data_IF_494153084118
#
_entry.id   IF_494153084118
#
_cell.length_a   1.000
_cell.length_b   1.000
_cell.length_c   1.000
_cell.angle_alpha   90.00
_cell.angle_beta   90.00
_cell.angle_gamma   90.00
#
_symmetry.space_group_name_H-M   'P 1'
#
loop_
_entity.id
_entity.type
_entity.pdbx_description
1 polymer ?
#
# COMPACT_ATOMS: atom_id res chain seq x y z
N UNK A 1 -16.42 -0.74 44.42
CA UNK A 1 -15.09 -0.89 44.02
C UNK A 1 -14.36 -2.53 44.87
N UNK A 2 -14.04 -3.14 43.84
CA UNK A 2 -13.54 -4.66 43.80
C UNK A 2 -12.22 -4.50 43.63
N UNK A 3 -11.18 -5.05 44.65
CA UNK A 3 -9.97 -4.80 44.39
C UNK A 3 -9.78 -6.16 43.83
N UNK A 4 -8.89 -6.53 43.36
CA UNK A 4 -8.12 -7.68 42.64
C UNK A 4 -6.67 -7.52 42.88
N UNK A 5 -5.81 -8.58 42.06
CA UNK A 5 -4.41 -8.71 42.10
C UNK A 5 -4.25 -8.82 40.68
N UNK A 6 -3.48 -8.11 40.08
CA UNK A 6 -3.75 -8.18 37.86
C UNK A 6 -2.94 -9.47 38.02
N UNK A 7 -2.65 -10.72 37.37
CA UNK A 7 -2.16 -11.54 36.81
C UNK A 7 -2.46 -12.84 38.27
N UNK A 8 -3.04 -12.76 38.88
CA UNK A 8 -2.81 -13.32 40.23
C UNK A 8 -1.47 -13.10 41.20
N UNK A 9 -0.49 -13.08 40.97
CA UNK A 9 0.80 -12.70 40.84
C UNK A 9 1.64 -11.31 41.11
N UNK A 10 1.00 -10.16 40.75
CA UNK A 10 1.95 -9.35 40.33
C UNK A 10 2.18 -7.88 41.45
N UNK A 11 1.21 -8.55 42.46
CA UNK A 11 1.49 -7.69 43.50
C UNK A 11 1.05 -5.97 43.36
N UNK A 12 0.29 -5.80 41.87
CA UNK A 12 -0.67 -4.92 41.19
C UNK A 12 -1.98 -4.76 41.66
N UNK A 13 -2.56 -4.12 42.72
CA UNK A 13 -3.72 -4.08 43.47
C UNK A 13 -4.71 -3.06 41.83
N UNK A 14 -5.20 -3.37 41.65
CA UNK A 14 -6.53 -2.56 40.71
C UNK A 14 -7.89 -2.32 41.76
N UNK A 15 -8.95 -1.71 40.82
CA UNK A 15 -10.24 -1.25 40.92
C UNK A 15 -10.79 -1.98 40.22
N UNK A 16 -11.80 -2.83 40.81
CA UNK A 16 -12.50 -3.31 39.19
C UNK A 16 -14.38 -2.27 39.75
N UNK A 17 -14.64 -1.91 38.54
CA UNK A 17 -16.20 -1.22 38.89
C UNK A 17 -17.44 -2.61 38.80
N UNK A 18 -18.26 -3.13 39.54
CA UNK A 18 -18.87 -4.20 39.81
C UNK A 18 -19.88 -4.27 39.09
N UNK A 19 -20.22 -3.10 39.02
CA UNK A 19 -21.56 -2.43 37.41
C UNK A 19 -21.39 -2.40 35.93
N UNK A 20 -20.06 -1.86 35.72
CA UNK A 20 -19.72 -1.75 34.41
C UNK A 20 -18.15 -2.69 34.17
N UNK A 21 -17.95 -3.12 34.48
CA UNK A 21 -16.46 -4.19 34.41
C UNK A 21 -15.38 -2.71 34.44
N UNK A 22 -15.25 -1.73 34.29
CA UNK A 22 -14.35 -0.58 34.27
C UNK A 22 -13.23 -0.55 35.15
N UNK A 23 -11.89 -0.90 34.86
CA UNK A 23 -10.60 -0.89 35.62
C UNK A 23 -10.37 0.53 35.64
N UNK A 24 -9.91 0.68 37.15
CA UNK A 24 -9.34 1.91 37.43
C UNK A 24 -8.04 1.72 38.46
N UNK A 25 -7.12 2.33 37.89
CA UNK A 25 -5.70 2.34 38.69
C UNK A 25 -5.65 3.86 39.48
N UNK A 26 -4.78 3.76 40.72
CA UNK A 26 -4.45 5.11 41.22
C UNK A 26 -3.22 5.27 41.06
N UNK A 27 -2.85 6.31 41.77
CA UNK A 27 -1.21 7.08 41.79
C UNK A 27 -0.32 5.82 41.45
N UNK A 28 0.11 5.82 40.15
CA UNK A 28 1.83 4.78 40.26
C UNK A 28 1.59 3.42 40.04
N UNK A 29 -0.15 3.16 40.07
CA UNK A 29 -0.57 1.62 39.65
C UNK A 29 0.32 1.45 38.04
N UNK A 30 -0.44 2.27 37.46
CA UNK A 30 0.22 2.34 36.05
C UNK A 30 1.58 2.25 35.64
N UNK A 31 2.17 2.71 36.25
CA UNK A 31 3.80 2.09 36.77
C UNK A 31 3.85 1.47 37.10
N UNK A 32 3.69 0.54 38.10
CA UNK A 32 3.70 -0.98 38.65
C UNK A 32 3.08 -1.93 37.72
N UNK A 33 2.19 -1.95 36.72
CA UNK A 33 1.86 -2.69 35.72
C UNK A 33 2.72 -2.87 34.93
N UNK A 34 3.26 -1.54 34.63
CA UNK A 34 4.18 -1.60 33.05
C UNK A 34 5.59 -1.96 33.54
N UNK A 35 5.80 -2.02 35.09
CA UNK A 35 7.13 -2.86 35.23
C UNK A 35 6.80 -4.48 35.61
N UNK A 36 5.65 -4.80 35.84
CA UNK A 36 5.27 -5.85 35.79
C UNK A 36 5.23 -7.06 34.16
N UNK A 37 4.65 -6.31 33.66
CA UNK A 37 4.82 -6.39 31.97
C UNK A 37 5.82 -6.35 31.74
N UNK A 38 7.05 -5.66 31.99
CA UNK A 38 8.09 -5.41 31.21
C UNK A 38 9.35 -6.43 31.67
N UNK A 39 9.91 -7.06 30.90
CA UNK A 39 10.31 -8.34 30.78
C UNK A 39 9.59 -9.76 30.70
N UNK A 40 8.18 -9.78 31.23
CA UNK A 40 7.50 -10.61 30.82
C UNK A 40 7.96 -11.24 29.64
N UNK A 41 7.76 -12.90 29.68
CA UNK A 41 8.84 -13.38 28.54
C UNK A 41 7.75 -14.20 27.65
N UNK A 42 6.14 -14.13 27.95
CA UNK A 42 5.20 -14.52 27.26
C UNK A 42 4.86 -12.69 26.18
N UNK A 43 4.44 -11.37 27.46
CA UNK A 43 4.73 -10.85 26.40
C UNK A 43 5.19 -9.95 25.75
N UNK A 44 6.77 -10.20 26.13
CA UNK A 44 7.42 -10.00 25.17
C UNK A 44 7.75 -10.80 23.86
N UNK A 45 7.41 -12.36 24.15
CA UNK A 45 7.34 -12.90 22.86
C UNK A 45 6.52 -12.45 22.00
N UNK A 46 5.15 -12.05 22.45
CA UNK A 46 3.65 -12.00 21.97
C UNK A 46 3.97 -10.07 21.35
N UNK A 47 4.56 -9.12 22.07
CA UNK A 47 5.24 -7.94 21.02
C UNK A 47 6.37 -8.09 20.05
N UNK A 48 7.07 -9.15 20.30
CA UNK A 48 8.11 -9.65 18.78
C UNK A 48 7.33 -9.93 17.90
N UNK A 49 6.35 -10.91 18.21
CA UNK A 49 5.40 -11.78 17.02
C UNK A 49 4.75 -10.57 16.16
N UNK A 50 3.88 -9.43 17.14
CA UNK A 50 2.81 -8.77 16.23
C UNK A 50 4.35 -7.62 15.74
N UNK A 51 5.35 -7.10 15.99
CA UNK A 51 6.38 -6.47 15.27
C UNK A 51 6.57 -7.44 14.14
N UNK A 52 6.89 -8.63 13.84
CA UNK A 52 7.18 -9.43 13.00
C UNK A 52 6.00 -9.51 11.67
N UNK A 53 5.20 -9.37 12.18
CA UNK A 53 4.05 -9.93 11.46
C UNK A 53 3.18 -8.01 10.59
N UNK A 54 3.87 -7.26 11.77
CA UNK A 54 3.54 -5.89 11.22
C UNK A 54 5.09 -5.55 9.98
N UNK A 55 5.98 -5.53 10.36
CA UNK A 55 6.96 -5.67 9.15
C UNK A 55 7.09 -6.50 7.89
N UNK A 56 6.28 -7.48 8.41
CA UNK A 56 6.25 -8.46 6.65
C UNK A 56 4.81 -7.74 6.43
N UNK A 57 3.80 -7.48 6.90
CA UNK A 57 2.66 -6.39 6.12
C UNK A 57 3.45 -5.20 5.51
N UNK A 58 3.88 -4.87 5.99
CA UNK A 58 5.02 -3.23 5.35
C UNK A 58 5.99 -3.88 4.33
N UNK A 59 6.30 -4.87 4.42
CA UNK A 59 7.52 -5.02 2.99
C UNK A 59 6.47 -6.04 1.68
N UNK A 60 5.52 -6.79 2.47
CA UNK A 60 4.52 -6.94 0.91
C UNK A 60 3.87 -5.45 0.51
N UNK A 61 3.70 -4.76 1.25
CA UNK A 61 2.93 -3.37 0.41
C UNK A 61 3.86 -2.91 -0.11
N UNK A 62 4.98 -2.95 0.52
CA UNK A 62 6.13 -1.76 -0.59
C UNK A 62 6.14 -3.01 -2.02
N UNK A 63 6.50 -4.16 -2.27
CA UNK A 63 6.70 -4.96 -2.98
C UNK A 63 5.45 -4.53 -4.02
N UNK A 64 4.03 -4.67 -3.47
CA UNK A 64 3.34 -4.43 -4.54
C UNK A 64 2.98 -3.36 -5.23
N UNK A 65 3.56 -1.99 -4.12
CA UNK A 65 3.18 -0.77 -4.84
C UNK A 65 4.68 -0.47 -5.94
N UNK A 66 5.78 -1.19 -5.60
CA UNK A 66 6.96 -1.41 -6.83
C UNK A 66 6.38 -2.03 -7.93
N UNK A 67 5.65 -3.29 -7.78
CA UNK A 67 5.29 -3.85 -9.01
C UNK A 67 4.47 -3.27 -9.72
N UNK A 68 3.50 -2.59 -8.61
CA UNK A 68 2.15 -1.89 -10.30
C UNK A 68 3.35 -0.74 -11.19
N UNK A 69 4.51 -0.46 -10.51
CA UNK A 69 5.17 0.97 -10.92
C UNK A 69 5.71 -0.16 -12.25
N UNK A 70 6.07 -1.16 -12.34
CA UNK A 70 6.53 -1.68 -13.46
C UNK A 70 5.64 -2.49 -14.65
N UNK A 71 4.40 -2.50 -14.32
CA UNK A 71 2.91 -2.73 -14.95
C UNK A 71 2.61 -1.21 -15.79
N UNK A 72 3.01 -0.23 -15.06
CA UNK A 72 3.05 0.87 -15.38
C UNK A 72 3.86 1.37 -16.75
N UNK A 73 5.16 0.82 -16.26
CA UNK A 73 6.12 0.78 -17.93
C UNK A 73 5.76 -0.09 -18.59
N UNK A 74 4.86 -1.39 -18.62
CA UNK A 74 4.64 -1.99 -19.72
C UNK A 74 3.56 -1.46 -20.47
N UNK A 75 2.59 -0.84 -19.72
CA UNK A 75 1.67 0.24 -20.12
C UNK A 75 2.15 1.40 -21.13
N UNK A 76 3.03 1.95 -20.91
CA UNK A 76 3.87 2.72 -21.39
C UNK A 76 4.35 1.98 -22.43
N UNK A 77 4.84 1.36 -22.82
CA UNK A 77 5.21 0.54 -24.14
C UNK A 77 4.55 -0.09 -24.87
N UNK A 78 3.44 -0.83 -23.92
CA UNK A 78 1.96 -0.75 -25.37
C UNK A 78 1.68 0.39 -25.74
N UNK A 79 1.59 1.53 -25.30
CA UNK A 79 1.22 2.85 -25.34
C UNK A 79 1.60 3.79 -26.85
N UNK A 80 2.73 3.42 -26.73
CA UNK A 80 3.93 3.55 -27.72
C UNK A 80 3.83 2.85 -28.94
N UNK A 81 3.74 1.26 -28.56
CA UNK A 81 3.93 0.08 -29.92
C UNK A 81 2.49 0.29 -30.64
N UNK A 82 1.53 0.16 -29.69
CA UNK A 82 0.33 -0.27 -30.30
C UNK A 82 -1.31 1.00 -29.57
N UNK A 83 -0.82 1.99 -30.21
CA UNK A 83 -1.81 2.98 -30.04
C UNK A 83 -3.02 3.07 -30.10
N UNK A 84 -3.23 2.53 -31.90
CA UNK A 84 -4.61 1.97 -32.51
C UNK A 84 -4.89 0.24 -31.88
N UNK A 85 -4.66 -0.08 -30.94
CA UNK A 85 -5.38 -1.46 -30.79
C UNK A 85 -6.58 -1.20 -29.33
N UNK A 86 -7.37 -2.09 -30.00
CA UNK A 86 -8.80 -2.01 -28.87
C UNK A 86 -8.26 -2.67 -27.86
N UNK A 87 -8.74 -2.05 -26.49
CA UNK A 87 -9.03 -2.54 -25.09
C UNK A 87 -10.15 -3.08 -25.00
N UNK A 88 -11.14 -4.44 -24.57
CA UNK A 88 -11.85 -4.92 -24.07
C UNK A 88 -11.96 -4.98 -22.79
N UNK A 89 -13.08 -3.46 -22.57
CA UNK A 89 -13.10 -3.18 -21.26
C UNK A 89 -14.86 -3.58 -20.56
N UNK A 90 -14.72 -3.90 -19.70
CA UNK A 90 -15.80 -3.84 -18.76
C UNK A 90 -16.39 -2.45 -18.38
N UNK A 91 -17.87 -2.01 -18.80
CA UNK A 91 -18.02 -0.70 -18.35
C UNK A 91 -19.54 -0.75 -18.00
N UNK A 92 -19.37 -0.53 -16.56
CA UNK A 92 -20.74 -1.12 -15.87
C UNK A 92 -21.21 -2.66 -16.22
N UNK A 93 -21.65 -3.01 -17.36
CA UNK A 93 -22.74 -4.38 -17.30
C UNK A 93 -22.16 -4.36 -18.90
N UNK A 94 -21.57 -3.93 -19.63
CA UNK A 94 -21.34 -4.10 -21.42
C UNK A 94 -19.81 -4.07 -21.22
N UNK A 95 -19.18 -5.37 -22.18
CA UNK A 95 -18.05 -5.29 -22.63
C UNK A 95 -18.33 -4.26 -24.50
N UNK A 96 -16.63 -3.20 -23.89
CA UNK A 96 -16.65 -2.38 -25.15
C UNK A 96 -15.52 -2.46 -25.31
N UNK A 97 -15.17 -2.07 -26.73
CA UNK A 97 -13.89 -1.88 -27.47
C UNK A 97 -12.89 -0.47 -27.21
N UNK A 98 -12.51 -0.34 -25.82
CA UNK A 98 -11.52 1.08 -25.98
C UNK A 98 -10.70 1.12 -26.62
N UNK A 99 -10.43 2.28 -27.63
CA UNK A 99 -8.93 2.00 -28.15
C UNK A 99 -7.60 2.82 -27.20
N UNK A 100 -6.55 1.54 -26.90
CA UNK A 100 -5.16 2.04 -26.15
C UNK A 100 -5.07 3.35 -25.91
N UNK A 101 -4.85 4.44 -26.80
CA UNK A 101 -4.65 5.50 -26.47
C UNK A 101 -5.62 6.44 -25.64
N UNK A 102 -6.79 6.09 -25.81
CA UNK A 102 -8.21 6.55 -24.74
C UNK A 102 -7.70 5.89 -23.05
N UNK A 103 -8.16 4.71 -23.41
CA UNK A 103 -8.09 3.79 -22.41
C UNK A 103 -6.84 4.50 -21.60
N UNK A 104 -5.41 4.07 -22.17
CA UNK A 104 -4.17 4.20 -21.23
C UNK A 104 -3.90 5.72 -20.98
N UNK A 105 -4.29 6.84 -21.69
CA UNK A 105 -4.73 7.80 -21.79
C UNK A 105 -5.34 8.53 -20.44
N UNK A 106 -6.78 8.25 -20.67
CA UNK A 106 -7.34 8.54 -19.66
C UNK A 106 -7.05 8.21 -18.07
N UNK A 107 -6.02 6.31 -18.09
CA UNK A 107 -5.63 6.51 -16.89
C UNK A 107 -4.43 7.15 -16.04
N UNK A 108 -3.52 7.17 -17.53
CA UNK A 108 -2.08 8.65 -17.07
C UNK A 108 -2.62 9.43 -16.53
N UNK A 109 -3.65 10.24 -17.12
CA UNK A 109 -4.20 11.34 -16.56
C UNK A 109 -4.72 10.89 -15.12
N UNK A 110 -5.29 10.50 -14.68
CA UNK A 110 -5.34 9.65 -13.02
C UNK A 110 -4.48 9.78 -12.60
N UNK A 111 -3.43 9.33 -12.85
CA UNK A 111 -2.04 9.14 -12.14
C UNK A 111 -1.83 10.85 -12.54
N UNK A 112 -1.67 11.13 -13.18
CA UNK A 112 -0.67 13.18 -12.95
C UNK A 112 -2.26 13.77 -12.51
N UNK A 113 -3.63 13.92 -11.70
CA UNK A 113 -4.13 14.83 -11.36
C UNK A 113 -4.19 14.03 -9.75
N UNK A 114 -4.17 12.57 -9.49
CA UNK A 114 -4.00 12.07 -8.22
C UNK A 114 -2.67 12.74 -7.42
N UNK A 115 -1.73 12.84 -8.38
CA UNK A 115 -0.32 12.93 -7.79
C UNK A 115 -0.41 14.06 -7.14
N UNK A 116 -1.18 15.06 -8.15
CA UNK A 116 -0.82 16.26 -8.05
C UNK A 116 -1.84 16.64 -6.69
N UNK A 117 -2.85 16.29 -6.51
CA UNK A 117 -4.36 16.64 -5.73
C UNK A 117 -4.08 15.85 -4.21
N UNK A 118 -3.04 14.72 -4.10
CA UNK A 118 -2.91 14.10 -3.03
C UNK A 118 -0.67 14.28 -2.57
N UNK A 119 -0.05 15.10 -3.30
CA UNK A 119 1.10 15.18 -2.90
C UNK A 119 1.83 15.94 -1.62
N UNK A 120 0.41 16.86 -0.67
CA UNK A 120 0.30 17.48 -0.12
C UNK A 120 -0.12 16.85 1.37
N UNK A 121 -0.65 15.98 1.10
CA UNK A 121 -1.72 15.21 2.03
C UNK A 121 -0.57 14.35 2.90
N UNK A 122 0.19 13.04 2.24
CA UNK A 122 0.70 12.26 2.87
C UNK A 122 1.79 12.02 1.56
N UNK A 123 3.21 12.27 2.41
CA UNK A 123 4.85 11.76 1.50
C UNK A 123 4.73 10.35 0.50
N UNK A 124 4.40 9.88 1.43
CA UNK A 124 3.82 8.11 0.64
C UNK A 124 2.92 8.30 -0.28
N UNK A 125 2.05 8.71 0.12
CA UNK A 125 0.89 8.67 -1.05
C UNK A 125 1.14 9.63 -2.47
N UNK A 126 1.50 10.60 -2.79
CA UNK A 126 2.26 11.60 -3.16
C UNK A 126 3.16 10.65 -4.16
N UNK A 127 4.11 10.04 -4.03
CA UNK A 127 5.61 9.20 -4.37
C UNK A 127 5.13 8.04 -5.15
N UNK A 128 3.93 7.53 -4.61
CA UNK A 128 3.21 6.11 -5.07
C UNK A 128 2.21 6.50 -6.46
N UNK A 129 1.87 7.77 -6.95
CA UNK A 129 1.69 8.56 -8.09
C UNK A 129 2.36 8.67 -9.10
N UNK A 130 3.61 9.37 -8.74
CA UNK A 130 5.21 9.55 -9.46
C UNK A 130 5.69 8.53 -9.81
N UNK A 131 5.49 7.45 -9.04
CA UNK A 131 6.60 6.04 -9.42
C UNK A 131 5.64 5.21 -10.91
N UNK A 132 4.11 5.50 -10.73
CA UNK A 132 3.60 4.90 -11.99
C UNK A 132 3.61 6.14 -13.18
N UNK A 133 4.16 6.98 -13.01
CA UNK A 133 4.25 8.10 -14.19
C UNK A 133 5.71 8.15 -14.78
N UNK A 134 6.26 7.86 -13.79
CA UNK A 134 7.99 7.41 -13.85
C UNK A 134 8.00 5.92 -14.83
N UNK A 135 7.38 5.11 -14.14
CA UNK A 135 7.31 3.73 -14.70
C UNK A 135 6.83 3.73 -16.29
N UNK A 136 5.65 4.75 -16.73
CA UNK A 136 5.20 5.06 -17.47
C UNK A 136 6.04 5.45 -18.79
N UNK A 137 6.75 6.59 -18.65
CA UNK A 137 7.63 6.66 -19.25
C UNK A 137 8.98 6.20 -19.16
N UNK A 138 9.32 5.19 -18.73
CA UNK A 138 11.09 4.65 -18.91
C UNK A 138 10.55 3.70 -19.80
N UNK A 139 8.92 2.74 -19.78
CA UNK A 139 8.58 1.75 -20.42
C UNK A 139 8.40 2.12 -21.87
N UNK A 140 7.78 3.10 -22.04
CA UNK A 140 7.87 4.00 -23.34
C UNK A 140 9.12 4.60 -24.10
N UNK A 141 9.83 5.28 -23.33
CA UNK A 141 10.77 5.29 -24.06
C UNK A 141 11.92 4.31 -24.41
N UNK A 142 11.79 3.29 -23.30
CA UNK A 142 12.61 2.01 -24.53
C UNK A 142 11.81 1.20 -25.25
N UNK A 143 10.49 1.11 -25.19
CA UNK A 143 9.68 0.78 -26.49
C UNK A 143 9.96 1.77 -28.01
N UNK A 144 10.14 2.85 -27.88
CA UNK A 144 10.30 3.83 -28.51
C UNK A 144 11.21 3.58 -30.14
N UNK A 145 12.27 2.92 -29.44
CA UNK A 145 13.53 2.81 -31.00
C UNK A 145 13.22 1.18 -31.08
N UNK A 146 11.95 0.03 -30.79
CA UNK A 146 11.74 -0.83 -31.11
C UNK A 146 10.64 -0.88 -31.60
N UNK A 147 9.69 0.24 -31.85
CA UNK A 147 8.63 1.19 -32.56
C UNK A 147 9.19 1.11 -34.34
N UNK A 148 10.24 1.92 -33.70
CA UNK A 148 10.80 2.33 -35.29
C UNK A 148 12.07 0.93 -36.40
N UNK A 149 12.48 0.41 -35.44
CA UNK A 149 13.13 -1.13 -36.05
C UNK A 149 11.70 -1.96 -36.59
N UNK A 150 10.58 -2.06 -35.83
CA UNK A 150 9.40 -2.45 -36.61
C UNK A 150 9.14 -2.68 -37.96
N UNK A 151 8.58 -1.15 -37.77
CA UNK A 151 8.21 0.01 -38.92
C UNK A 151 9.00 -0.04 -39.97
N UNK A 152 10.61 -0.23 -40.03
CA UNK A 152 11.26 -0.29 -40.72
C UNK A 152 11.40 -1.78 -41.94
N UNK A 153 10.99 -2.66 -41.01
CA UNK A 153 11.06 -3.84 -41.48
C UNK A 153 9.99 -4.14 -42.69
N UNK A 154 8.80 -3.68 -41.85
CA UNK A 154 7.26 -3.74 -42.87
C UNK A 154 7.75 -3.02 -44.02
N UNK A 155 8.49 -1.84 -44.18
CA UNK A 155 8.56 -1.27 -45.51
C UNK A 155 9.58 -1.93 -46.67
N UNK A 156 10.61 -2.63 -45.79
CA UNK A 156 11.76 -3.54 -46.70
C UNK A 156 11.15 -5.10 -47.08
N UNK A 157 9.58 -5.21 -47.26
CA UNK A 157 8.90 -7.13 -47.41
C UNK A 157 8.04 -6.43 -48.45
#
# INVERSE_FOLDING_TARGET
MRKFNYAYDSNVILDRCPSCSGIWADGGEIYRLASYNKGHPKLDALGASIVEHENERARFQEMVEGASGAVAGVMGAYFVLYPSASIKTLVIYRVMDIPAFIYIGAWLLVQLVSGLLFAGADLQSGVAWFAHIGGFICGAGLAWPAKRAVRRHEKIA
#
